data_IF_506196533229
#
_entry.id   IF_506196533229
#
_cell.length_a   1.000
_cell.length_b   1.000
_cell.length_c   1.000
_cell.angle_alpha   90.00
_cell.angle_beta   90.00
_cell.angle_gamma   90.00
#
_symmetry.space_group_name_H-M   'P 1'
#
loop_
_entity.id
_entity.type
_entity.pdbx_description
1 polymer ?
#
# COMPACT_ATOMS: atom_id res chain seq x y z
N UNK A 1 24.53 -23.73 12.76
CA UNK A 1 23.56 -23.03 12.50
C UNK A 1 23.06 -22.44 14.21
N UNK A 2 22.61 -21.36 13.95
CA UNK A 2 22.15 -20.40 15.78
C UNK A 2 20.87 -20.75 16.23
N UNK A 3 20.58 -21.24 17.84
CA UNK A 3 19.46 -21.09 18.09
C UNK A 3 18.56 -20.20 17.98
N UNK A 4 18.80 -18.76 17.74
CA UNK A 4 17.87 -17.81 17.31
C UNK A 4 17.15 -17.93 15.94
N UNK A 5 18.05 -18.18 14.86
CA UNK A 5 17.34 -19.11 13.41
C UNK A 5 16.27 -19.85 13.56
N UNK A 6 16.76 -20.71 14.45
CA UNK A 6 15.41 -22.21 14.54
C UNK A 6 14.03 -21.54 15.57
N UNK A 7 14.06 -20.34 16.24
CA UNK A 7 12.61 -19.48 16.95
C UNK A 7 11.87 -18.79 15.77
N UNK A 8 13.23 -18.30 14.78
CA UNK A 8 12.00 -17.37 13.66
C UNK A 8 11.02 -18.35 12.89
N UNK A 9 11.83 -19.50 12.24
CA UNK A 9 11.61 -20.62 11.45
C UNK A 9 10.45 -21.43 12.18
N UNK A 10 10.56 -21.07 13.60
CA UNK A 10 9.35 -22.01 14.32
C UNK A 10 8.15 -20.82 14.25
N UNK A 11 8.41 -19.89 14.56
CA UNK A 11 7.26 -18.78 14.90
C UNK A 11 6.49 -18.85 13.20
N UNK A 12 7.38 -18.85 12.18
CA UNK A 12 6.22 -18.85 10.89
C UNK A 12 5.48 -19.82 10.73
N UNK A 13 6.26 -20.90 10.57
CA UNK A 13 5.50 -22.38 10.88
C UNK A 13 4.06 -22.81 11.96
N UNK A 14 4.30 -22.02 13.04
CA UNK A 14 3.50 -22.20 14.15
C UNK A 14 1.95 -21.02 13.96
N UNK A 15 1.81 -20.04 12.75
CA UNK A 15 0.98 -19.60 12.63
C UNK A 15 0.66 -20.73 11.15
N UNK A 16 0.54 -21.04 10.65
CA UNK A 16 0.49 -22.38 9.68
C UNK A 16 -1.03 -23.22 9.55
N UNK A 17 -1.16 -23.57 11.48
CA UNK A 17 -1.78 -24.87 11.82
C UNK A 17 -3.36 -24.72 12.34
N UNK A 18 -3.82 -23.46 12.50
CA UNK A 18 -5.29 -23.31 13.18
C UNK A 18 -6.26 -23.30 12.26
N UNK A 19 -6.40 -24.34 11.17
CA UNK A 19 -7.48 -24.04 10.12
C UNK A 19 -8.84 -24.53 10.78
N UNK A 20 -9.97 -23.77 11.55
CA UNK A 20 -10.76 -24.74 11.80
C UNK A 20 -11.88 -23.33 11.94
N UNK A 21 -12.73 -24.20 10.78
CA UNK A 21 -14.13 -23.37 10.50
C UNK A 21 -14.76 -22.79 11.72
N UNK A 22 -14.83 -21.48 11.75
CA UNK A 22 -16.14 -20.77 12.67
C UNK A 22 -16.98 -19.89 11.62
N UNK A 23 -18.28 -20.21 11.20
CA UNK A 23 -19.10 -19.46 10.97
C UNK A 23 -19.22 -18.39 11.86
N UNK A 24 -18.58 -18.03 11.87
CA UNK A 24 -18.92 -15.96 12.61
C UNK A 24 -18.59 -15.29 11.80
N UNK A 25 -19.72 -14.24 11.37
CA UNK A 25 -19.94 -12.96 11.17
C UNK A 25 -18.65 -11.67 11.65
N UNK A 26 -17.96 -12.57 10.72
CA UNK A 26 -16.43 -11.12 11.10
C UNK A 26 -17.22 -10.05 10.71
N UNK A 27 -17.36 -8.78 11.22
CA UNK A 27 -17.01 -7.74 10.89
C UNK A 27 -15.84 -7.49 10.62
N UNK A 28 -15.02 -8.31 10.05
CA UNK A 28 -13.35 -7.87 9.57
C UNK A 28 -12.85 -6.97 8.74
N UNK A 29 -12.25 -6.72 8.92
CA UNK A 29 -11.18 -5.75 7.87
C UNK A 29 -11.30 -6.43 6.53
N UNK A 30 -11.41 -5.35 5.37
CA UNK A 30 -11.42 -5.62 4.30
C UNK A 30 -12.70 -6.34 3.74
N UNK A 31 -13.64 -6.39 4.19
CA UNK A 31 -15.32 -7.27 3.62
C UNK A 31 -16.19 -6.64 3.42
N UNK A 32 -16.78 -6.57 2.09
CA UNK A 32 -18.35 -6.09 1.68
C UNK A 32 -18.85 -7.39 0.83
N UNK A 33 -19.68 -7.40 2.03
CA UNK A 33 -20.76 -8.64 1.47
C UNK A 33 -19.90 -9.97 1.50
N UNK A 34 -19.87 -10.76 0.67
CA UNK A 34 -19.28 -11.86 0.34
C UNK A 34 -17.96 -11.57 0.15
N UNK A 35 -17.70 -10.59 -0.20
CA UNK A 35 -15.88 -9.81 -0.67
C UNK A 35 -14.93 -9.84 0.07
N UNK A 36 -13.90 -10.21 0.06
CA UNK A 36 -12.82 -9.66 0.81
C UNK A 36 -12.02 -9.11 0.45
N UNK A 37 -11.74 -8.00 0.13
CA UNK A 37 -10.36 -7.18 -0.37
C UNK A 37 -8.93 -7.64 0.58
N UNK A 38 -7.90 -7.77 0.01
CA UNK A 38 -6.91 -7.62 0.47
C UNK A 38 -6.24 -6.71 0.41
N UNK A 39 -5.53 -5.93 1.69
CA UNK A 39 -4.73 -4.61 1.59
C UNK A 39 -3.34 -4.69 0.41
N UNK A 40 -3.62 -4.07 -0.39
CA UNK A 40 -2.82 -3.46 -1.37
C UNK A 40 -1.49 -3.18 -1.32
N UNK A 41 -0.15 -3.07 -1.50
CA UNK A 41 1.39 -2.86 -1.32
C UNK A 41 1.27 -1.63 -1.60
N UNK A 42 1.00 -0.72 -2.72
CA UNK A 42 1.09 0.36 -3.44
C UNK A 42 -0.25 1.33 -3.91
N UNK A 43 -0.98 0.79 -3.54
CA UNK A 43 -2.55 1.57 -4.01
C UNK A 43 -3.25 1.64 -2.77
N UNK A 44 -3.20 2.73 -1.91
CA UNK A 44 -4.23 2.57 -1.10
C UNK A 44 -5.63 1.87 -1.11
N UNK A 45 -6.63 1.34 -0.24
CA UNK A 45 -7.46 0.74 -0.69
C UNK A 45 -8.50 1.11 0.44
N UNK A 46 -9.67 1.11 0.33
CA UNK A 46 -11.11 2.48 0.41
C UNK A 46 -11.59 1.94 2.02
N UNK A 47 -10.66 0.86 2.51
CA UNK A 47 -11.29 0.18 4.18
C UNK A 47 -10.86 1.08 4.90
N UNK A 48 -11.57 1.36 6.21
CA UNK A 48 -10.78 1.56 7.25
C UNK A 48 -11.24 0.66 8.42
N UNK A 49 -9.93 0.51 8.74
CA UNK A 49 -9.23 -0.95 9.63
C UNK A 49 -8.67 -0.73 10.86
N UNK A 50 -8.07 -1.94 11.57
CA UNK A 50 -7.23 -1.96 12.07
C UNK A 50 -6.14 -2.36 11.76
N UNK A 51 -5.25 -2.27 11.34
CA UNK A 51 -4.26 -3.09 10.50
C UNK A 51 -2.72 -2.32 10.91
N UNK A 52 -1.54 -2.97 10.70
CA UNK A 52 -0.41 -3.13 10.68
C UNK A 52 0.52 -3.81 9.58
N UNK A 53 1.13 -3.22 9.02
CA UNK A 53 2.10 -3.55 8.43
C UNK A 53 3.75 -3.54 8.38
N UNK A 54 4.00 -4.49 7.92
CA UNK A 54 5.44 -4.49 8.91
C UNK A 54 5.96 -6.26 8.81
N UNK A 55 7.42 -6.30 7.83
CA UNK A 55 7.35 -4.73 7.10
C UNK A 55 6.83 -4.60 5.81
N UNK A 56 6.61 -3.24 5.27
CA UNK A 56 7.12 -3.59 3.87
C UNK A 56 8.56 -3.44 3.08
N UNK A 57 8.60 -3.85 2.23
CA UNK A 57 9.95 -3.60 2.10
C UNK A 57 9.79 -3.73 0.74
N UNK A 58 10.33 -2.21 0.17
CA UNK A 58 10.68 -2.11 -1.47
C UNK A 58 12.08 -1.87 -1.95
N UNK A 59 12.38 -2.54 -3.09
CA UNK A 59 13.85 -2.01 -3.47
C UNK A 59 13.69 -1.80 -5.07
N UNK A 60 14.35 -0.71 -5.71
CA UNK A 60 13.80 -0.23 -6.88
C UNK A 60 15.29 0.61 -7.36
N UNK A 61 15.91 0.30 -8.41
CA UNK A 61 16.65 1.20 -8.91
C UNK A 61 16.67 2.62 -10.34
N UNK A 62 17.22 3.86 -9.46
CA UNK A 62 16.69 4.84 -9.82
C UNK A 62 17.62 5.31 -11.07
N UNK A 63 17.28 5.58 -12.16
CA UNK A 63 18.51 6.10 -12.98
C UNK A 63 18.97 7.27 -12.54
N UNK A 64 20.44 7.47 -13.16
CA UNK A 64 21.26 8.41 -13.23
C UNK A 64 20.16 9.86 -13.83
N UNK A 65 20.32 11.12 -13.14
CA UNK A 65 19.79 12.41 -13.70
C UNK A 65 20.92 13.55 -13.69
N UNK A 66 20.64 14.35 -14.33
CA UNK A 66 22.07 15.24 -14.87
C UNK A 66 23.17 14.45 -13.92
N UNK A 67 23.40 15.19 -12.96
CA UNK A 67 25.09 14.84 -11.85
C UNK A 67 25.05 13.53 -10.81
N UNK A 68 23.49 13.42 -10.93
CA UNK A 68 23.13 12.61 -9.69
C UNK A 68 23.71 11.10 -10.35
N UNK A 69 24.33 10.39 -9.72
CA UNK A 69 24.66 8.64 -10.42
C UNK A 69 23.60 7.59 -9.89
N UNK A 70 23.14 7.06 -10.77
CA UNK A 70 22.38 5.97 -10.84
C UNK A 70 21.93 5.09 -9.18
N UNK A 71 21.19 5.05 -8.61
CA UNK A 71 21.11 4.91 -7.00
C UNK A 71 19.92 3.88 -6.70
N UNK A 72 20.92 2.80 -5.85
CA UNK A 72 19.49 1.62 -5.68
C UNK A 72 18.93 2.34 -4.26
N UNK A 73 17.52 2.61 -4.48
CA UNK A 73 16.38 2.46 -2.93
C UNK A 73 16.18 1.39 -2.18
N UNK A 74 16.47 1.11 -1.32
CA UNK A 74 15.99 0.28 -0.76
C UNK A 74 14.71 0.63 0.77
N UNK A 75 13.68 0.76 0.96
CA UNK A 75 12.95 1.02 1.74
C UNK A 75 12.59 0.05 2.66
N UNK A 76 12.34 0.66 4.40
CA UNK A 76 11.96 -0.45 5.06
C UNK A 76 10.46 0.32 5.84
N UNK A 77 9.29 0.54 5.35
CA UNK A 77 8.23 0.83 6.30
C UNK A 77 7.51 0.13 6.64
N UNK A 78 6.89 0.66 8.09
CA UNK A 78 5.80 0.56 9.07
C UNK A 78 4.93 1.23 8.58
N UNK A 79 3.58 0.83 8.61
CA UNK A 79 2.60 1.25 8.84
C UNK A 79 1.60 0.86 9.95
N UNK A 80 0.66 1.74 10.41
CA UNK A 80 -0.89 1.32 11.25
C UNK A 80 -1.74 1.60 11.00
N UNK A 81 -2.85 1.32 11.23
CA UNK A 81 -4.23 1.89 10.77
C UNK A 81 -4.79 1.52 12.23
N UNK A 82 -5.65 2.49 12.51
CA UNK A 82 -6.60 2.62 13.84
C UNK A 82 -8.01 3.26 14.01
N UNK A 83 -8.87 2.69 13.68
CA UNK A 83 -10.17 2.68 14.05
C UNK A 83 -10.55 3.56 15.09
N UNK A 84 -11.03 4.81 14.75
CA UNK A 84 -11.82 5.69 15.91
C UNK A 84 -13.02 5.23 15.94
N UNK A 85 -13.95 5.44 14.87
CA UNK A 85 -14.95 5.05 14.80
C UNK A 85 -15.19 3.78 13.73
N UNK A 86 -16.34 2.99 13.56
CA UNK A 86 -16.46 1.57 12.41
C UNK A 86 -16.45 2.63 10.90
N UNK A 87 -16.17 3.99 10.80
CA UNK A 87 -15.89 4.23 9.71
C UNK A 87 -15.24 5.35 9.53
N UNK A 88 -14.59 5.82 10.55
CA UNK A 88 -13.49 6.79 11.10
C UNK A 88 -11.67 6.04 10.94
N UNK A 89 -10.92 6.13 10.69
CA UNK A 89 -10.05 5.89 10.95
C UNK A 89 -8.62 6.89 10.87
N UNK A 90 -7.58 6.37 11.16
CA UNK A 90 -6.27 7.35 11.41
C UNK A 90 -4.80 6.70 10.95
N UNK A 91 -3.88 6.73 10.05
CA UNK A 91 -2.91 5.99 10.01
C UNK A 91 -1.68 6.75 10.36
N UNK A 92 -0.73 6.00 10.75
CA UNK A 92 0.64 6.54 10.83
C UNK A 92 1.76 5.52 9.98
N UNK A 93 2.57 6.11 9.59
CA UNK A 93 3.65 5.53 8.57
C UNK A 93 4.99 5.94 8.34
N UNK A 94 5.81 4.99 8.66
CA UNK A 94 7.71 5.14 9.01
C UNK A 94 8.08 4.39 7.50
N UNK A 95 9.25 5.00 6.96
CA UNK A 95 9.61 4.71 6.06
C UNK A 95 11.35 4.90 6.79
N UNK A 96 12.14 3.70 6.54
CA UNK A 96 13.49 3.40 6.67
C UNK A 96 13.80 3.25 5.40
N UNK A 97 15.05 4.57 4.99
CA UNK A 97 15.74 4.10 3.18
C UNK A 97 17.25 4.09 3.71
N UNK A 98 18.07 2.91 2.70
CA UNK A 98 18.64 2.81 2.51
C UNK A 98 19.39 3.25 0.44
N UNK A 99 19.95 4.50 0.44
CA UNK A 99 20.50 4.79 -0.64
C UNK A 99 21.94 4.47 -0.73
N UNK A 100 21.95 3.42 -2.27
CA UNK A 100 23.04 3.21 -2.71
C UNK A 100 23.57 4.09 -4.10
N UNK A 101 24.20 4.85 -4.18
CA UNK A 101 24.48 4.98 -5.19
C UNK A 101 26.04 4.76 -6.03
N UNK A 102 25.65 4.76 -7.15
CA UNK A 102 26.78 3.90 -8.19
C UNK A 102 28.26 4.65 -7.75
N UNK A 103 29.01 3.88 -7.54
CA UNK A 103 30.47 4.69 -7.06
C UNK A 103 30.42 5.42 -5.90
N UNK A 104 29.27 6.06 -5.00
CA UNK A 104 29.11 6.74 -3.84
C UNK A 104 29.14 6.09 -2.98
N UNK A 105 28.97 6.59 -1.52
CA UNK A 105 28.99 6.43 -0.21
C UNK A 105 27.66 5.61 -0.05
N UNK A 106 26.84 4.70 0.57
CA UNK A 106 25.62 4.65 1.34
C UNK A 106 25.22 5.55 1.91
N UNK A 107 23.91 6.14 2.06
CA UNK A 107 23.27 6.76 2.35
C UNK A 107 22.12 6.40 3.36
N UNK A 108 21.73 6.50 4.52
CA UNK A 108 20.91 5.81 5.18
C UNK A 108 20.27 7.02 6.15
N UNK A 109 18.83 6.47 6.47
CA UNK A 109 18.05 7.13 7.31
C UNK A 109 16.44 7.33 7.46
N UNK A 110 15.44 7.87 8.09
CA UNK A 110 14.14 7.57 7.76
C UNK A 110 13.60 9.12 7.06
N UNK A 111 12.40 8.29 6.13
CA UNK A 111 12.04 9.54 5.44
C UNK A 111 11.25 10.27 6.35
N UNK A 112 10.19 11.10 5.32
CA UNK A 112 9.56 11.77 6.25
C UNK A 112 8.27 11.00 6.70
N UNK A 113 7.76 11.20 8.25
CA UNK A 113 6.19 10.42 8.77
C UNK A 113 5.22 11.13 7.85
N UNK A 114 4.45 9.69 7.40
CA UNK A 114 3.26 9.86 6.78
C UNK A 114 2.30 9.75 8.14
N UNK A 115 1.15 10.46 8.00
CA UNK A 115 -0.15 10.71 8.71
C UNK A 115 -1.29 10.48 7.61
N UNK A 116 -2.51 9.87 8.10
CA UNK A 116 -3.75 10.10 7.18
C UNK A 116 -4.80 9.94 8.52
N UNK A 117 -6.05 10.25 7.79
CA UNK A 117 -7.05 10.45 8.18
C UNK A 117 -8.54 9.89 6.96
N UNK A 118 -8.86 8.69 7.48
CA UNK A 118 -10.21 8.02 6.16
C UNK A 118 -11.35 7.59 6.72
N UNK A 119 -12.42 7.98 5.71
CA UNK A 119 -13.97 7.91 6.41
C UNK A 119 -14.24 7.65 5.50
N UNK A 120 -15.01 6.37 5.50
CA UNK A 120 -15.42 4.93 4.69
C UNK A 120 -16.93 6.02 4.96
N UNK A 121 -17.75 6.50 3.82
CA UNK A 121 -19.08 6.93 3.65
C UNK A 121 -20.07 6.22 2.74
N UNK A 122 -19.40 4.81 2.17
CA UNK A 122 -20.91 4.24 1.62
C UNK A 122 -20.31 2.99 1.53
N UNK A 123 -20.75 1.78 2.08
CA UNK A 123 -20.88 0.54 1.21
C UNK A 123 -22.37 -0.16 1.08
N UNK A 124 -21.99 -0.94 -0.02
CA UNK A 124 -23.16 -2.24 -0.30
C UNK A 124 -22.85 -3.10 -0.51
N UNK A 125 -23.29 -3.91 0.66
CA UNK A 125 -22.67 -5.61 0.68
C UNK A 125 -23.37 -6.16 -0.72
N UNK A 126 -24.35 -5.48 -1.39
CA UNK A 126 -25.11 -6.86 -2.55
C UNK A 126 -24.65 -6.70 -3.95
N UNK A 127 -23.85 -5.49 -3.48
CA UNK A 127 -23.24 -5.20 -4.72
C UNK A 127 -21.41 -5.01 -4.64
N UNK A 128 -21.07 -5.12 -3.11
CA UNK A 128 -19.90 -5.49 -3.20
C UNK A 128 -18.94 -4.15 -3.74
N UNK A 129 -19.59 -3.12 -3.08
CA UNK A 129 -19.02 -1.69 -3.64
C UNK A 129 -18.75 -0.63 -2.29
N UNK A 130 -18.02 -0.46 -2.39
CA UNK A 130 -17.48 0.75 -1.03
C UNK A 130 -16.47 2.24 -1.43
N UNK A 131 -16.89 3.20 -1.05
CA UNK A 131 -16.36 4.64 -1.35
C UNK A 131 -15.95 4.90 0.33
N UNK A 132 -14.99 5.59 0.34
CA UNK A 132 -14.28 6.47 1.14
C UNK A 132 -13.89 7.10 0.80
N UNK A 133 -13.42 8.59 1.96
CA UNK A 133 -12.46 9.90 1.72
C UNK A 133 -11.68 9.85 2.29
N UNK A 134 -10.39 10.53 2.55
CA UNK A 134 -9.59 10.60 3.50
C UNK A 134 -8.30 12.35 2.75
N UNK A 135 -7.60 12.73 3.54
CA UNK A 135 -6.54 13.11 3.17
C UNK A 135 -5.09 12.54 3.80
N UNK A 136 -4.40 12.10 2.83
CA UNK A 136 -3.13 11.72 3.24
C UNK A 136 -1.91 13.12 3.98
N UNK A 137 -1.08 13.07 4.69
CA UNK A 137 0.13 13.96 4.92
C UNK A 137 1.57 13.43 4.90
N UNK A 138 2.17 13.46 4.37
CA UNK A 138 3.75 13.87 4.71
C UNK A 138 4.10 15.26 5.21
N UNK A 139 5.14 14.56 6.08
CA UNK A 139 5.04 16.01 7.72
C UNK A 139 6.48 15.88 6.89
N UNK A 140 6.74 17.31 6.74
CA UNK A 140 8.16 17.60 5.97
C UNK A 140 9.04 18.03 6.88
N UNK A 141 10.07 17.89 7.32
CA UNK A 141 11.12 18.16 8.21
C UNK A 141 11.19 16.94 9.71
N UNK A 142 10.48 16.16 9.16
CA UNK A 142 10.45 15.02 10.01
C UNK A 142 11.15 13.70 9.96
N UNK A 143 11.59 13.83 8.73
CA UNK A 143 12.93 13.25 8.25
C UNK A 143 14.28 13.33 7.73
N UNK A 144 15.41 12.78 7.36
CA UNK A 144 16.43 13.32 7.26
C UNK A 144 16.97 13.20 5.51
N UNK A 145 17.30 14.71 5.56
CA UNK A 145 17.75 14.98 4.52
C UNK A 145 18.67 13.97 3.55
N UNK A 146 19.95 13.21 4.55
CA UNK A 146 20.26 12.19 3.74
C UNK A 146 19.80 11.33 2.79
N UNK A 147 18.55 11.14 2.87
CA UNK A 147 17.95 10.14 2.17
C UNK A 147 16.79 11.20 1.26
N UNK A 148 16.75 12.06 1.00
CA UNK A 148 16.37 12.95 0.03
C UNK A 148 14.68 13.68 1.18
N UNK A 149 14.36 13.55 2.29
CA UNK A 149 13.54 13.93 2.77
C UNK A 149 12.95 15.59 2.74
N UNK A 150 12.17 15.34 2.42
CA UNK A 150 11.53 17.09 2.28
C UNK A 150 11.30 17.87 3.05
N UNK A 151 11.80 19.09 3.18
CA UNK A 151 11.81 19.97 4.36
C UNK A 151 10.16 20.51 4.12
N UNK A 152 9.39 20.65 3.09
CA UNK A 152 8.11 21.12 3.29
C UNK A 152 7.29 19.81 3.32
N UNK A 153 5.58 20.45 3.65
CA UNK A 153 4.80 19.01 4.00
C UNK A 153 4.04 18.87 2.81
N UNK A 154 3.36 17.40 2.26
CA UNK A 154 2.11 17.64 1.03
C UNK A 154 1.39 16.86 1.92
N UNK A 155 -0.17 17.81 1.84
CA UNK A 155 -1.43 17.01 1.82
C UNK A 155 -2.44 16.83 0.47
N UNK A 156 -2.75 15.63 0.60
CA UNK A 156 -3.27 14.95 -0.58
C UNK A 156 -4.83 14.38 0.01
N UNK A 157 -5.72 14.99 -0.02
CA UNK A 157 -7.32 14.92 -0.13
C UNK A 157 -7.55 13.95 -1.49
N UNK A 158 -8.09 12.58 -1.10
CA UNK A 158 -8.19 11.55 -2.10
C UNK A 158 -9.51 11.04 -1.90
N UNK A 159 -9.96 10.79 -2.84
CA UNK A 159 -10.95 9.69 -2.60
C UNK A 159 -10.90 8.03 -2.80
N UNK A 160 -11.30 7.23 -2.46
CA UNK A 160 -11.49 5.86 -2.27
C UNK A 160 -12.26 4.93 -3.02
N UNK A 161 -12.19 3.84 -3.62
CA UNK A 161 -13.07 2.74 -4.28
C UNK A 161 -12.92 1.38 -4.03
N UNK A 162 -13.69 0.83 -3.66
CA UNK A 162 -13.55 -1.05 -4.24
C UNK A 162 -15.10 -1.45 -4.63
N UNK A 163 -14.27 -2.19 -5.70
CA UNK A 163 -15.97 -3.08 -6.24
C UNK A 163 -15.69 -4.40 -6.61
N UNK A 164 -16.58 -5.27 -6.16
CA UNK A 164 -16.05 -6.78 -6.26
C UNK A 164 -17.38 -7.28 -7.85
N UNK A 165 -17.25 -7.99 -8.35
CA UNK A 165 -17.84 -8.52 -9.83
C UNK A 165 -19.00 -9.72 -8.88
N UNK A 166 -19.29 -9.95 -7.84
CA UNK A 166 -19.99 -10.81 -7.25
C UNK A 166 -21.11 -11.06 -7.62
N UNK A 167 -21.75 -10.11 -7.98
CA UNK A 167 -23.14 -9.74 -8.63
C UNK A 167 -23.65 -10.05 -10.03
N UNK A 168 -22.44 -10.37 -10.92
CA UNK A 168 -22.48 -10.85 -11.86
C UNK A 168 -23.43 -11.75 -12.82
N UNK A 169 -24.19 -11.96 -13.68
CA UNK A 169 -24.87 -12.84 -14.02
C UNK A 169 -23.99 -14.66 -14.21
N UNK A 170 -25.04 -15.76 -14.50
CA UNK A 170 -24.59 -16.93 -14.29
C UNK A 170 -23.53 -17.14 -15.30
N UNK A 171 -23.69 -16.40 -16.28
CA UNK A 171 -23.27 -16.74 -17.84
C UNK A 171 -21.43 -16.24 -17.90
N UNK A 172 -21.02 -14.91 -16.85
CA UNK A 172 -20.12 -14.25 -16.67
C UNK A 172 -19.35 -14.91 -15.32
N UNK A 173 -19.94 -16.19 -14.53
CA UNK A 173 -19.26 -16.36 -13.40
C UNK A 173 -18.04 -16.67 -13.28
N UNK A 174 -17.16 -16.84 -13.81
CA UNK A 174 -15.91 -17.29 -13.50
C UNK A 174 -15.08 -15.40 -13.57
N UNK A 175 -15.90 -14.66 -13.91
CA UNK A 175 -15.65 -12.96 -13.43
C UNK A 175 -15.95 -12.70 -11.87
N UNK A 176 -16.33 -13.23 -11.56
CA UNK A 176 -17.32 -13.20 -10.04
C UNK A 176 -16.00 -12.86 -9.23
N UNK A 177 -14.76 -13.78 -9.26
CA UNK A 177 -13.74 -13.82 -8.57
C UNK A 177 -12.59 -12.48 -8.72
N UNK A 178 -13.17 -11.61 -9.60
CA UNK A 178 -12.56 -10.46 -10.02
C UNK A 178 -13.14 -9.21 -8.86
N UNK A 179 -11.73 -8.14 -8.21
CA UNK A 179 -12.72 -7.04 -8.09
C UNK A 179 -11.52 -6.18 -8.14
N UNK A 180 -12.23 -4.24 -8.21
CA UNK A 180 -11.09 -3.23 -8.06
C UNK A 180 -11.42 -2.58 -7.16
N UNK A 181 -10.18 -2.23 -6.69
CA UNK A 181 -9.89 -1.12 -5.65
C UNK A 181 -9.08 0.19 -6.51
N UNK A 182 -9.04 1.00 -5.82
CA UNK A 182 -8.29 2.17 -6.17
C UNK A 182 -8.34 3.38 -5.38
N UNK A 183 -7.83 4.56 -5.90
CA UNK A 183 -7.64 6.29 -5.27
C UNK A 183 -7.87 6.99 -6.65
N UNK A 184 -7.81 8.36 -6.58
CA UNK A 184 -7.63 9.30 -6.60
C UNK A 184 -7.43 10.60 -5.93
N UNK A 185 -6.48 11.39 -6.00
CA UNK A 185 -6.45 12.71 -5.02
C UNK A 185 -5.37 13.25 -5.86
N UNK A 186 -5.57 14.80 -4.95
CA UNK A 186 -4.15 15.79 -5.41
C UNK A 186 -4.00 15.95 -4.18
N UNK A 187 -1.73 16.15 -4.72
CA UNK A 187 -1.01 16.70 -3.58
C UNK A 187 -0.62 17.89 -3.55
N UNK A 188 -1.14 18.61 -2.79
CA UNK A 188 -0.51 20.23 -2.29
C UNK A 188 0.81 20.14 -1.52
N UNK A 189 1.56 20.55 -2.10
CA UNK A 189 3.01 21.01 -1.11
C UNK A 189 2.74 22.19 -0.63
N UNK A 190 2.60 22.24 0.76
CA UNK A 190 2.92 23.53 1.50
C UNK A 190 3.76 24.86 1.01
N UNK A 191 4.71 24.19 -0.08
CA UNK A 191 5.84 24.84 -0.45
C UNK A 191 5.83 24.71 -2.09
N UNK A 192 5.48 25.60 -3.00
CA UNK A 192 5.48 25.97 -4.26
C UNK A 192 7.10 25.66 -5.02
N UNK A 193 8.66 25.67 -4.10
CA UNK A 193 9.37 25.84 -4.36
C UNK A 193 10.88 25.90 -3.28
N UNK A 194 11.68 25.25 -3.73
CA UNK A 194 12.70 25.69 -2.82
C UNK A 194 13.49 26.51 -3.48
N UNK A 195 14.41 27.30 -3.19
CA UNK A 195 15.35 27.98 -3.47
C UNK A 195 17.29 27.69 -3.03
N UNK A 196 17.89 26.94 -3.36
CA UNK A 196 18.84 26.62 -2.99
C UNK A 196 20.11 27.90 -3.70
N UNK A 197 21.42 28.59 -3.16
CA UNK A 197 22.28 28.78 -3.72
C UNK A 197 23.52 28.38 -3.36
N UNK A 198 24.02 27.82 -4.56
CA UNK A 198 25.38 27.16 -4.30
C UNK A 198 26.51 27.71 -4.42
N UNK A 199 27.89 27.55 -4.09
CA UNK A 199 29.41 28.48 -3.53
C UNK A 199 29.70 28.79 -4.43
N UNK A 200 29.36 28.99 -5.72
CA UNK A 200 29.33 29.85 -7.01
C UNK A 200 28.72 30.65 -6.88
N UNK A 201 27.52 31.30 -5.90
CA UNK A 201 26.32 31.97 -6.04
C UNK A 201 25.33 31.73 -7.23
N UNK A 202 25.63 30.42 -8.02
CA UNK A 202 24.45 29.96 -8.87
C UNK A 202 22.98 30.00 -7.51
N UNK A 203 21.86 30.14 -8.35
CA UNK A 203 20.51 29.97 -7.96
C UNK A 203 19.87 28.66 -8.01
N UNK A 204 19.99 27.86 -7.85
CA UNK A 204 19.12 26.71 -7.94
C UNK A 204 17.83 26.67 -7.74
N UNK A 205 16.62 26.94 -8.56
CA UNK A 205 15.23 26.87 -7.87
C UNK A 205 14.40 25.56 -8.70
N UNK A 206 14.57 24.36 -7.31
CA UNK A 206 13.67 23.36 -7.43
C UNK A 206 11.93 23.73 -7.11
N UNK A 207 11.17 23.26 -8.15
CA UNK A 207 9.55 23.08 -7.84
C UNK A 207 8.94 22.66 -7.83
N UNK A 208 8.38 22.30 -6.73
CA UNK A 208 7.37 21.26 -5.76
C UNK A 208 6.10 21.98 -6.65
N UNK A 209 5.65 20.97 -7.87
CA UNK A 209 4.21 20.75 -8.25
C UNK A 209 3.15 20.61 -7.66
N UNK A 210 1.88 20.72 -7.72
CA UNK A 210 0.83 19.70 -7.23
C UNK A 210 0.71 18.13 -8.19
N UNK A 211 0.34 17.47 -7.55
CA UNK A 211 0.41 16.38 -8.43
C UNK A 211 -0.95 15.78 -8.16
N UNK A 212 -1.84 14.68 -9.42
CA UNK A 212 -2.48 13.86 -9.69
C UNK A 212 -2.25 12.74 -9.12
N UNK A 213 -2.71 11.95 -7.91
CA UNK A 213 -2.18 10.79 -7.50
C UNK A 213 -3.26 9.74 -7.94
N UNK A 214 -3.31 8.73 -8.38
CA UNK A 214 -4.08 8.63 -9.26
C UNK A 214 -3.70 6.89 -9.17
N UNK A 215 -4.20 5.81 -8.48
CA UNK A 215 -4.02 4.21 -9.00
C UNK A 215 -5.17 3.44 -8.93
N UNK A 216 -5.32 2.16 -9.08
CA UNK A 216 -5.72 1.41 -8.98
C UNK A 216 -6.02 -0.32 -8.93
N UNK A 217 -5.83 -1.41 -8.21
CA UNK A 217 -5.50 -2.38 -7.95
C UNK A 217 -6.80 -3.86 -8.81
N UNK A 218 -6.53 -4.92 -9.51
CA UNK A 218 -6.92 -5.62 -9.91
C UNK A 218 -6.57 -6.92 -9.80
N UNK A 219 -7.72 -7.15 -8.93
CA UNK A 219 -7.50 -8.74 -7.87
C UNK A 219 -8.50 -9.74 -8.65
N UNK A 220 -7.90 -11.19 -8.42
CA UNK A 220 -8.46 -12.28 -8.56
C UNK A 220 -8.34 -13.35 -7.37
N UNK A 221 -9.57 -13.34 -6.87
CA UNK A 221 -9.58 -13.77 -5.94
C UNK A 221 -10.27 -15.30 -5.86
N UNK A 222 -8.86 -16.32 -5.41
CA UNK A 222 -8.78 -17.70 -5.86
C UNK A 222 -9.96 -17.86 -4.39
N UNK A 223 -9.98 -17.47 -2.96
CA UNK A 223 -10.55 -18.24 -1.91
C UNK A 223 -12.35 -18.09 -2.64
N UNK A 224 -12.62 -16.80 -3.36
CA UNK A 224 -13.85 -16.26 -3.59
C UNK A 224 -14.33 -17.12 -4.61
N UNK A 225 -13.21 -17.49 -5.67
CA UNK A 225 -13.63 -19.00 -6.78
C UNK A 225 -14.43 -20.00 -6.24
N UNK A 226 -13.20 -20.50 -5.25
CA UNK A 226 -13.74 -21.71 -4.62
C UNK A 226 -14.89 -21.46 -3.63
N UNK A 227 -15.60 -20.80 -3.13
CA UNK A 227 -16.12 -20.27 -2.05
C UNK A 227 -17.67 -20.43 -2.36
N UNK A 228 -17.79 -19.57 -3.51
CA UNK A 228 -18.93 -19.14 -4.40
C UNK A 228 -19.38 -18.98 -5.28
N UNK A 229 -18.73 -19.91 -6.20
CA UNK A 229 -18.64 -19.87 -7.71
C UNK A 229 -18.67 -21.37 -7.90
N UNK A 230 -17.13 -21.75 -7.74
CA UNK A 230 -16.46 -23.30 -8.30
C UNK A 230 -15.22 -24.31 -7.84
N UNK A 231 -15.47 -25.07 -6.95
CA UNK A 231 -14.55 -25.62 -6.30
C UNK A 231 -13.45 -26.40 -7.37
N UNK A 232 -12.71 -25.66 -7.31
CA UNK A 232 -11.23 -26.13 -8.54
C UNK A 232 -10.32 -27.11 -7.97
N UNK A 233 -10.50 -27.52 -5.88
CA UNK A 233 -10.04 -28.38 -5.75
C UNK A 233 -8.20 -28.31 -5.36
N UNK A 234 -8.41 -26.46 -5.91
CA UNK A 234 -6.83 -26.31 -4.80
C UNK A 234 -6.77 -26.56 -3.47
N UNK A 235 -5.40 -26.96 -2.61
CA UNK A 235 -5.13 -26.78 -1.60
C UNK A 235 -4.24 -25.26 -1.04
N UNK A 236 -3.99 -25.45 0.41
CA UNK A 236 -3.33 -25.01 0.93
C UNK A 236 -1.84 -25.06 0.17
N UNK A 237 -0.88 -23.94 -0.10
CA UNK A 237 -1.52 -22.67 0.15
C UNK A 237 -1.94 -21.90 -0.88
N UNK A 238 -2.32 -22.25 -2.23
CA UNK A 238 -3.14 -22.10 -3.81
C UNK A 238 -4.36 -21.52 -3.14
N UNK A 239 -5.26 -22.16 -2.31
CA UNK A 239 -6.65 -21.84 -2.14
C UNK A 239 -6.84 -20.34 -1.63
N UNK A 240 -5.06 -19.60 -0.76
CA UNK A 240 -5.51 -18.59 -0.49
C UNK A 240 -4.99 -17.25 -0.83
N UNK A 241 -4.74 -17.87 -2.20
CA UNK A 241 -3.72 -16.76 -3.30
C UNK A 241 -4.76 -15.88 -3.76
N UNK A 242 -4.30 -14.70 -3.88
CA UNK A 242 -5.02 -13.21 -4.61
C UNK A 242 -3.81 -12.97 -5.61
N UNK A 243 -3.69 -12.96 -7.15
CA UNK A 243 -3.01 -12.64 -8.01
C UNK A 243 -4.39 -10.89 -8.28
N UNK A 244 -2.77 -10.43 -8.25
CA UNK A 244 -3.34 -8.61 -8.07
C UNK A 244 -2.31 -8.22 -9.24
N UNK A 245 -2.64 -7.17 -9.49
CA UNK A 245 -1.95 -6.63 -10.85
C UNK A 245 -2.12 -4.52 -10.15
N UNK A 246 -1.25 -4.34 -9.89
CA UNK A 246 -1.54 -2.70 -9.13
C UNK A 246 -0.85 -1.66 -10.21
N UNK A 247 -1.74 -0.43 -10.31
CA UNK A 247 -1.21 0.30 -10.56
C UNK A 247 -0.98 1.45 -10.10
N UNK A 248 0.19 2.27 -10.06
CA UNK A 248 0.60 3.33 -8.97
C UNK A 248 0.88 4.45 -9.56
N UNK A 249 0.34 5.66 -9.89
CA UNK A 249 0.30 6.85 -10.90
C UNK A 249 0.76 8.15 -10.03
N UNK A 250 1.52 9.01 -10.28
CA UNK A 250 1.71 10.73 -10.04
C UNK A 250 1.71 11.42 -10.93
N UNK A 251 0.42 12.61 -11.68
CA UNK A 251 0.92 13.49 -12.31
C UNK A 251 1.33 14.38 -11.86
N UNK A 252 2.30 15.22 -12.47
CA UNK A 252 2.31 16.65 -12.30
C UNK A 252 0.90 17.41 -13.07
N UNK A 253 0.95 18.39 -12.20
CA UNK A 253 -0.40 19.08 -13.01
C UNK A 253 -0.49 20.50 -13.30
N UNK A 254 1.30 21.35 -12.59
CA UNK A 254 1.89 22.61 -12.84
C UNK A 254 2.13 22.40 -14.46
N UNK A 255 2.06 24.06 -15.00
CA UNK A 255 2.94 24.20 -16.09
C UNK A 255 4.11 23.43 -16.05
N UNK A 256 4.59 22.90 -17.39
CA UNK A 256 6.38 22.96 -17.49
C UNK A 256 6.57 22.16 -16.65
N UNK A 257 5.58 20.67 -15.91
CA UNK A 257 6.33 20.28 -15.05
C UNK A 257 6.01 18.75 -16.12
N UNK A 258 6.87 17.59 -15.32
CA UNK A 258 7.24 16.66 -15.93
C UNK A 258 6.56 15.61 -15.96
N UNK A 259 4.91 15.70 -16.21
CA UNK A 259 4.09 14.48 -16.56
C UNK A 259 3.94 13.46 -15.89
N UNK A 260 3.40 12.27 -16.24
CA UNK A 260 3.35 11.07 -15.14
C UNK A 260 4.64 10.32 -15.00
N UNK A 261 4.80 9.84 -13.74
CA UNK A 261 5.64 8.97 -13.62
C UNK A 261 4.82 7.42 -12.48
N UNK A 262 5.64 6.30 -12.20
CA UNK A 262 4.75 5.25 -11.57
C UNK A 262 5.01 3.94 -11.49
N UNK A 263 4.18 3.00 -11.30
CA UNK A 263 4.78 1.51 -11.57
C UNK A 263 3.67 0.91 -12.41
N UNK A 264 3.72 -0.30 -12.36
CA UNK A 264 2.82 -1.10 -13.11
C UNK A 264 3.15 -2.75 -12.19
N UNK A 265 2.42 -3.01 -11.04
CA UNK A 265 3.45 -4.21 -10.01
C UNK A 265 2.00 -5.19 -10.01
N UNK A 266 2.34 -6.13 -11.09
CA UNK A 266 2.20 -7.42 -10.86
C UNK A 266 2.65 -7.99 -9.85
N UNK A 267 1.62 -9.05 -8.79
CA UNK A 267 2.13 -9.88 -8.30
C UNK A 267 0.98 -10.85 -7.53
N UNK A 268 1.28 -11.30 -6.09
CA UNK A 268 0.43 -12.34 -5.28
C UNK A 268 0.58 -12.12 -3.97
N UNK A 269 -0.70 -12.19 -3.67
CA UNK A 269 -1.27 -12.19 -1.88
C UNK A 269 -1.59 -13.40 -1.55
N UNK A 270 -0.90 -13.70 -1.09
CA UNK A 270 -1.66 -15.19 -0.02
C UNK A 270 -2.14 -14.47 1.20
N UNK A 271 -3.40 -14.61 1.79
CA UNK A 271 -4.13 -14.19 2.24
C UNK A 271 -4.97 -15.06 3.43
N UNK A 272 -4.06 -15.03 5.09
CA UNK A 272 -4.48 -16.02 5.87
C UNK A 272 -5.20 -15.21 7.20
N UNK A 273 -5.84 -16.01 8.10
CA UNK A 273 -7.13 -15.25 9.03
C UNK A 273 -6.45 -14.15 9.73
N UNK A 274 -5.11 -14.36 10.04
CA UNK A 274 -4.69 -12.90 10.97
C UNK A 274 -3.85 -12.23 10.23
N UNK A 275 -3.16 -12.35 9.27
CA UNK A 275 -2.06 -12.22 8.31
C UNK A 275 -2.07 -12.23 6.99
N UNK A 276 -1.61 -11.42 6.41
CA UNK A 276 -1.17 -11.92 4.87
C UNK A 276 -0.05 -11.34 4.47
N UNK A 277 0.57 -12.27 3.05
CA UNK A 277 2.08 -12.55 2.81
C UNK A 277 1.92 -11.64 1.34
N UNK A 278 1.84 -10.60 0.58
CA UNK A 278 2.79 -10.30 -0.60
C UNK A 278 3.76 -10.14 -1.03
N UNK A 279 4.09 -10.07 -2.44
CA UNK A 279 5.00 -9.87 -3.36
C UNK A 279 5.01 -9.41 -5.06
N UNK A 280 5.43 -8.52 -4.87
CA UNK A 280 4.95 -8.06 -6.48
C UNK A 280 6.32 -7.28 -7.03
N UNK A 281 6.07 -7.57 -8.15
CA UNK A 281 6.77 -6.98 -9.63
C UNK A 281 7.06 -5.17 -9.85
N UNK A 282 7.57 -4.50 -9.06
CA UNK A 282 7.28 -2.90 -9.43
C UNK A 282 8.10 -2.28 -10.75
N UNK A 283 7.18 -3.00 -11.75
CA UNK A 283 8.04 -2.11 -13.15
C UNK A 283 7.55 -0.53 -13.28
N UNK A 284 8.59 -0.10 -13.76
CA UNK A 284 8.53 1.44 -14.13
C UNK A 284 7.72 2.07 -15.44
N UNK A 285 6.55 2.80 -15.48
CA UNK A 285 6.12 2.96 -16.72
C UNK A 285 6.76 3.63 -17.63
N UNK A 286 7.96 4.61 -17.29
CA UNK A 286 8.84 5.28 -18.02
C UNK A 286 10.05 5.32 -17.56
N UNK A 287 11.29 6.26 -18.31
CA UNK A 287 12.15 6.46 -17.69
C UNK A 287 12.53 7.16 -16.45
N UNK A 288 11.26 8.00 -16.10
CA UNK A 288 11.73 9.11 -15.33
C UNK A 288 11.03 8.33 -13.66
N UNK A 289 10.43 6.76 -13.76
CA UNK A 289 10.07 6.12 -12.88
C UNK A 289 11.02 5.02 -12.53
N UNK A 290 12.13 4.92 -13.16
CA UNK A 290 13.41 3.83 -13.21
C UNK A 290 13.10 3.05 -14.70
N UNK A 291 14.35 2.41 -14.74
CA UNK A 291 15.02 1.86 -15.63
C UNK A 291 14.53 0.20 -15.81
N UNK A 292 14.60 -0.30 -14.71
CA UNK A 292 14.52 -1.23 -14.33
C UNK A 292 13.66 -1.94 -13.56
N UNK A 293 13.01 -3.62 -13.37
CA UNK A 293 11.96 -3.60 -12.23
C UNK A 293 12.84 -3.77 -11.27
N UNK A 294 12.08 -3.59 -10.26
CA UNK A 294 12.14 -3.56 -8.66
C UNK A 294 11.23 -4.91 -8.41
N UNK A 295 11.27 -4.72 -7.09
CA UNK A 295 10.81 -5.81 -5.90
C UNK A 295 9.79 -4.86 -4.92
N UNK A 296 8.63 -5.41 -4.55
CA UNK A 296 8.03 -4.85 -3.34
C UNK A 296 7.56 -6.28 -2.22
N UNK A 297 7.64 -6.45 -1.31
CA UNK A 297 7.08 -7.48 -0.32
C UNK A 297 6.86 -7.08 0.99
N UNK A 298 5.17 -7.53 1.42
CA UNK A 298 4.88 -7.35 2.96
C UNK A 298 4.98 -8.54 3.24
N UNK A 299 4.08 -7.87 4.59
CA UNK A 299 3.72 -8.63 5.71
C UNK A 299 3.05 -7.75 6.40
N UNK A 300 1.60 -8.14 6.36
CA UNK A 300 0.82 -6.93 6.85
C UNK A 300 -0.14 -8.29 8.24
N UNK A 301 -0.74 -7.71 9.23
CA UNK A 301 -1.41 -8.26 9.69
C UNK A 301 -3.08 -7.26 10.37
N UNK A 302 -3.82 -8.08 10.46
CA UNK A 302 -5.25 -7.80 10.64
C UNK A 302 -5.21 -7.74 12.53
N UNK A 303 -5.49 -6.50 12.94
CA UNK A 303 -5.55 -6.03 14.22
C UNK A 303 -6.76 -6.28 15.05
N UNK A 304 -8.05 -6.49 13.96
CA UNK A 304 -9.03 -6.78 14.63
C UNK A 304 -9.11 -8.15 14.92
N UNK A 305 -8.98 -8.60 13.76
CA UNK A 305 -9.23 -10.09 13.92
C UNK A 305 -8.16 -10.62 14.95
N UNK A 306 -6.77 -10.04 14.99
CA UNK A 306 -6.17 -11.05 16.18
C UNK A 306 -5.96 -10.30 17.57
N UNK A 307 -6.94 -9.51 17.99
CA UNK A 307 -7.32 -8.78 19.07
C UNK A 307 -8.45 -7.64 19.04
N UNK A 308 -9.88 -9.01 19.16
CA UNK A 308 -10.81 -8.41 18.98
C UNK A 308 -11.32 -7.37 20.11
N UNK A 309 -10.98 -8.22 20.85
CA UNK A 309 -11.65 -7.44 22.99
C UNK A 309 -10.81 -6.37 23.35
N UNK A 310 -9.40 -6.00 22.48
CA UNK A 310 -8.38 -4.91 22.84
C UNK A 310 -8.53 -3.63 21.83
N UNK A 311 -7.20 -4.11 21.40
CA UNK A 311 -7.12 -2.68 20.48
C UNK A 311 -7.38 -2.99 18.73
N UNK A 312 -7.94 -4.32 18.45
CA UNK A 312 -8.99 -4.47 17.41
C UNK A 312 -10.59 -3.98 17.43
N UNK A 313 -10.50 -3.34 18.66
CA UNK A 313 -12.06 -2.37 18.28
C UNK A 313 -11.62 -0.99 18.31
N UNK A 314 -12.53 -0.61 17.85
CA UNK A 314 -12.69 1.23 17.34
C UNK A 314 -12.64 1.84 19.16
N UNK A 315 -12.16 3.21 19.15
CA UNK A 315 -11.26 4.23 20.06
C UNK A 315 -13.19 4.62 20.78
N UNK A 316 -14.09 5.20 19.95
CA UNK A 316 -15.14 5.21 19.95
C UNK A 316 -16.30 4.70 18.94
N UNK A 317 -16.91 3.63 20.02
CA UNK A 317 -17.52 2.76 19.50
C UNK A 317 -18.12 1.72 20.63
N UNK A 318 -19.12 1.43 20.13
CA UNK A 318 -20.04 0.14 21.35
C UNK A 318 -20.02 -1.01 20.22
#
# INVERSE_FOLDING_TARGET
MDKQHRVLLAAACALASWGILATGSAAGHGIAGKRFFPATLVTDDPFVADELSLPTIESRKMPASGDEPATRETGFSLDVSKRLTDNLGIGLGATYKVLQPDGGDTQRGFDNLAASVKYKFYQNDERETILSAGIDADIGGSGSKRVGAESFSTLTPALFFGKGFGDLPDTMKLLRPLAVTGLVGVGFPTRSGTTTIGDDGEIDVERHPHTLEWGFAIEYSVPYLQSFVQDVGLREPFNRMIPVVEFAMSTALDRGASGTTGTVNPGVIWAGRYAQLAVEAAIPVNNRSGNRVGWIAQLHFFLDDLFPSTIGKPIFGH
#
